data_IF_465702141485
#
_entry.id   IF_465702141485
#
_cell.length_a   1.000
_cell.length_b   1.000
_cell.length_c   1.000
_cell.angle_alpha   90.00
_cell.angle_beta   90.00
_cell.angle_gamma   90.00
#
_symmetry.space_group_name_H-M   'P 1'
#
loop_
_entity.id
_entity.type
_entity.pdbx_description
1 polymer ?
#
# COMPACT_ATOMS: atom_id res chain seq x y z
N UNK A 1 -30.68 -15.98 -3.00
CA UNK A 1 -30.31 -16.96 -1.38
C UNK A 1 -28.32 -16.93 -2.09
N UNK A 2 -28.03 -16.46 -2.23
CA UNK A 2 -26.41 -16.34 -2.08
C UNK A 2 -25.89 -16.34 -1.13
N UNK A 3 -24.67 -17.47 -0.89
CA UNK A 3 -24.41 -17.89 0.32
C UNK A 3 -23.02 -17.23 0.92
N UNK A 4 -22.99 -16.62 1.72
CA UNK A 4 -21.82 -15.98 2.16
C UNK A 4 -21.04 -16.87 2.52
N UNK A 5 -19.49 -17.00 1.34
CA UNK A 5 -18.36 -17.82 1.58
C UNK A 5 -17.64 -16.99 2.77
N UNK A 6 -17.75 -17.58 3.80
CA UNK A 6 -16.66 -17.27 5.14
C UNK A 6 -15.37 -17.17 5.03
N UNK A 7 -14.93 -15.65 5.36
CA UNK A 7 -13.65 -15.80 4.60
C UNK A 7 -12.51 -16.16 5.73
N UNK A 8 -11.61 -16.96 5.70
CA UNK A 8 -10.45 -18.08 6.31
C UNK A 8 -10.03 -16.86 7.39
N UNK A 9 -9.90 -17.41 8.44
CA UNK A 9 -9.38 -16.86 9.92
C UNK A 9 -7.73 -16.14 9.88
N UNK A 10 -7.22 -16.57 8.66
CA UNK A 10 -6.15 -15.87 8.20
C UNK A 10 -6.22 -14.43 8.15
N UNK A 11 -6.86 -13.40 7.88
CA UNK A 11 -6.87 -12.03 8.53
C UNK A 11 -6.61 -11.74 9.88
N UNK A 12 -7.24 -12.10 10.73
CA UNK A 12 -7.43 -12.30 11.99
C UNK A 12 -5.73 -12.26 12.73
N UNK A 13 -5.06 -13.35 11.85
CA UNK A 13 -3.63 -14.01 11.95
C UNK A 13 -2.76 -12.11 12.63
N UNK A 14 -2.90 -11.49 10.71
CA UNK A 14 -2.29 -10.74 10.67
C UNK A 14 -2.31 -9.58 11.57
N UNK A 15 -3.95 -9.37 12.17
CA UNK A 15 -3.61 -8.21 12.88
C UNK A 15 -3.40 -8.67 14.79
N UNK A 16 -3.20 -9.80 14.99
CA UNK A 16 -2.27 -10.53 16.06
C UNK A 16 -1.18 -10.16 16.52
N UNK A 17 -0.45 -10.25 15.41
CA UNK A 17 0.98 -9.94 15.51
C UNK A 17 1.54 -8.94 15.62
N UNK A 18 0.95 -7.69 16.16
CA UNK A 18 1.87 -6.29 15.71
C UNK A 18 1.86 -6.14 17.37
N UNK A 19 3.08 -5.79 17.57
CA UNK A 19 3.51 -5.73 18.71
C UNK A 19 2.77 -4.60 19.24
N UNK A 20 2.16 -4.76 20.63
CA UNK A 20 1.83 -3.36 21.47
C UNK A 20 2.77 -2.87 22.30
N UNK A 21 3.62 -2.40 21.55
CA UNK A 21 4.56 -1.32 22.57
C UNK A 21 4.51 0.14 22.36
N UNK A 22 3.75 0.67 23.27
CA UNK A 22 3.81 2.11 23.80
C UNK A 22 2.69 2.80 24.29
N UNK A 23 2.48 2.04 25.70
CA UNK A 23 1.61 2.99 26.76
C UNK A 23 2.52 3.92 27.57
N UNK A 24 2.33 5.36 27.05
CA UNK A 24 2.96 6.77 27.58
C UNK A 24 2.53 6.43 28.83
N UNK A 25 3.23 6.69 29.67
CA UNK A 25 3.16 7.04 31.44
C UNK A 25 2.49 8.83 31.34
N UNK A 26 2.00 8.95 31.49
CA UNK A 26 1.00 10.37 32.14
C UNK A 26 2.08 10.86 33.57
N UNK A 27 2.35 11.94 33.57
CA UNK A 27 2.94 12.78 34.90
C UNK A 27 2.33 14.42 34.64
N UNK A 28 2.09 14.16 35.57
CA UNK A 28 1.33 15.58 35.52
C UNK A 28 2.12 17.35 36.36
N UNK A 29 1.10 18.29 35.65
CA UNK A 29 1.89 19.39 36.81
C UNK A 29 2.68 20.75 36.11
N UNK A 30 1.93 21.76 35.89
CA UNK A 30 2.88 23.04 36.88
C UNK A 30 1.78 24.07 35.83
N UNK A 31 1.02 24.70 36.77
CA UNK A 31 0.77 26.07 37.01
C UNK A 31 0.76 27.53 36.10
N UNK A 32 -0.64 27.99 36.13
CA UNK A 32 -0.79 29.20 35.51
C UNK A 32 -0.06 30.31 35.62
N UNK A 33 0.43 30.81 34.83
CA UNK A 33 0.42 32.69 35.16
C UNK A 33 0.06 33.22 33.99
N UNK A 34 -0.67 34.35 34.58
CA UNK A 34 -1.89 35.62 33.76
C UNK A 34 -0.91 36.62 33.39
N UNK A 35 -0.94 37.06 31.96
CA UNK A 35 -0.60 38.35 31.66
C UNK A 35 -1.75 39.03 30.78
N UNK A 36 -2.33 40.16 30.99
CA UNK A 36 -3.09 41.15 30.34
C UNK A 36 -2.63 41.86 29.29
N UNK A 37 -3.52 41.73 28.24
CA UNK A 37 -4.59 43.21 27.44
C UNK A 37 -3.49 43.84 26.44
N UNK A 38 -3.79 43.51 25.35
CA UNK A 38 -3.58 45.07 24.83
C UNK A 38 -4.87 44.69 23.56
N UNK A 39 -5.81 45.37 23.51
CA UNK A 39 -6.74 45.92 22.57
C UNK A 39 -6.59 46.66 21.51
N UNK A 40 -6.57 46.41 20.31
CA UNK A 40 -6.64 47.50 19.16
C UNK A 40 -7.20 46.72 18.15
N UNK A 41 -8.49 47.65 17.52
CA UNK A 41 -9.04 47.33 16.45
C UNK A 41 -8.64 47.24 14.77
N UNK A 42 -9.83 46.99 14.06
CA UNK A 42 -9.86 46.84 12.72
C UNK A 42 -9.36 45.53 11.71
N UNK A 43 -11.12 45.63 10.81
CA UNK A 43 -11.01 44.95 10.31
C UNK A 43 -11.24 43.28 10.08
N UNK A 44 -12.30 43.26 10.03
CA UNK A 44 -12.32 41.80 9.70
C UNK A 44 -12.81 41.80 8.00
N UNK A 45 -11.86 41.08 7.56
CA UNK A 45 -11.51 40.59 5.75
C UNK A 45 -11.83 39.25 6.17
N UNK A 46 -13.33 38.49 5.66
CA UNK A 46 -13.81 37.03 5.77
C UNK A 46 -13.03 37.29 4.59
N UNK A 47 -11.91 35.97 4.53
CA UNK A 47 -11.31 35.19 3.86
C UNK A 47 -11.64 34.07 3.92
N UNK A 48 -12.83 33.66 2.89
CA UNK A 48 -13.67 32.40 3.03
C UNK A 48 -13.64 31.61 1.37
N UNK A 49 -12.42 32.34 0.65
CA UNK A 49 -11.93 31.61 -0.99
C UNK A 49 -11.09 30.95 -1.07
N UNK A 50 -10.38 30.50 -0.46
CA UNK A 50 -8.68 29.76 -0.49
C UNK A 50 -8.93 28.61 -0.45
N UNK A 51 -9.78 27.68 0.46
CA UNK A 51 -9.60 26.18 0.85
C UNK A 51 -10.44 25.43 -0.67
N UNK A 52 -11.36 25.76 -1.03
CA UNK A 52 -12.71 24.99 -2.04
C UNK A 52 -11.84 24.78 -3.37
N UNK A 53 -11.04 26.01 -4.15
CA UNK A 53 -9.99 25.70 -5.10
C UNK A 53 -9.18 24.98 -5.61
N UNK A 54 -8.35 25.11 -4.11
CA UNK A 54 -7.14 23.56 -4.37
C UNK A 54 -8.13 22.48 -4.22
N UNK A 55 -8.76 21.76 -3.98
CA UNK A 55 -8.98 20.58 -3.43
C UNK A 55 -9.86 20.21 -5.44
N UNK A 56 -10.08 21.27 -5.36
CA UNK A 56 -10.98 20.80 -6.94
C UNK A 56 -10.20 20.89 -8.01
N UNK A 57 -9.09 21.94 -8.42
CA UNK A 57 -7.76 20.93 -9.55
C UNK A 57 -7.07 20.07 -8.19
N UNK A 58 -7.08 19.86 -7.47
CA UNK A 58 -6.29 18.41 -6.83
C UNK A 58 -7.07 17.40 -7.59
N UNK A 59 -8.09 17.07 -7.29
CA UNK A 59 -9.20 16.00 -7.66
C UNK A 59 -9.24 15.95 -8.98
N UNK A 60 -8.81 16.70 -9.70
CA UNK A 60 -8.82 16.54 -11.41
C UNK A 60 -7.65 15.98 -11.84
N UNK A 61 -6.68 15.99 -11.31
CA UNK A 61 -5.15 15.81 -11.45
C UNK A 61 -4.84 14.60 -11.18
N UNK A 62 -5.67 14.09 -9.85
CA UNK A 62 -5.49 12.80 -9.68
C UNK A 62 -5.29 11.32 -10.05
N UNK A 63 -6.06 11.33 -11.04
CA UNK A 63 -6.53 10.07 -11.78
C UNK A 63 -5.98 9.40 -12.75
N UNK A 64 -4.97 10.42 -13.58
CA UNK A 64 -3.93 10.17 -14.49
C UNK A 64 -2.44 10.46 -14.41
N UNK A 65 -2.15 11.12 -13.03
CA UNK A 65 -1.16 11.51 -12.67
C UNK A 65 0.24 10.01 -12.37
N UNK A 66 1.09 10.23 -12.61
CA UNK A 66 2.26 9.39 -12.48
C UNK A 66 2.80 9.70 -11.55
N UNK A 67 3.14 8.81 -10.29
CA UNK A 67 4.08 8.82 -9.72
C UNK A 67 5.89 8.55 -9.90
N UNK A 68 6.98 9.10 -9.43
CA UNK A 68 8.66 8.67 -9.73
C UNK A 68 8.60 7.98 -8.54
N UNK A 69 8.71 6.86 -8.59
CA UNK A 69 9.51 5.94 -7.05
C UNK A 69 10.75 6.42 -7.45
N UNK A 70 11.67 6.78 -6.68
CA UNK A 70 12.93 7.00 -6.03
C UNK A 70 13.73 7.82 -7.19
N UNK A 71 12.60 8.62 -7.83
CA UNK A 71 12.94 9.61 -8.87
C UNK A 71 12.99 9.36 -10.44
N UNK A 72 13.24 7.89 -10.27
CA UNK A 72 13.32 7.55 -12.15
C UNK A 72 12.60 6.23 -12.20
N UNK A 73 11.62 5.42 -11.63
CA UNK A 73 10.88 4.47 -11.70
C UNK A 73 9.34 5.50 -11.90
N UNK A 74 8.59 5.82 -13.03
CA UNK A 74 7.61 6.56 -13.63
C UNK A 74 6.39 5.56 -13.55
N UNK A 75 5.80 5.31 -12.72
CA UNK A 75 4.86 4.12 -12.30
C UNK A 75 3.15 5.26 -12.60
N UNK A 76 1.98 4.47 -13.00
CA UNK A 76 0.85 4.75 -12.14
C UNK A 76 0.29 4.89 -11.13
N UNK A 77 -0.57 5.74 -10.88
CA UNK A 77 -0.65 5.79 -9.33
C UNK A 77 -1.51 4.71 -8.47
N UNK A 78 -2.30 3.99 -9.53
CA UNK A 78 -3.16 2.81 -9.34
C UNK A 78 -2.58 1.51 -9.82
N UNK A 79 -2.43 0.73 -8.86
CA UNK A 79 -1.07 -0.45 -9.50
C UNK A 79 -2.06 -1.67 -9.24
N UNK A 80 -1.93 -2.78 -9.44
CA UNK A 80 -2.19 -4.37 -9.03
C UNK A 80 -1.58 -4.75 -7.83
N UNK A 81 -2.08 -5.45 -6.93
CA UNK A 81 -1.66 -6.35 -6.21
C UNK A 81 -1.88 -7.57 -6.21
N UNK A 82 -0.84 -8.75 -6.04
CA UNK A 82 -0.92 -10.11 -6.81
C UNK A 82 -1.38 -11.20 -5.79
N UNK A 83 -1.30 -11.10 -4.66
CA UNK A 83 -1.81 -11.18 -3.23
C UNK A 83 -2.64 -12.57 -3.46
N UNK A 84 -3.80 -12.30 -4.24
CA UNK A 84 -4.93 -12.78 -4.26
C UNK A 84 -4.96 -13.87 -5.59
N UNK A 85 -3.96 -13.81 -6.50
CA UNK A 85 -3.92 -14.36 -7.69
C UNK A 85 -3.30 -15.67 -6.99
N UNK A 86 -3.26 -16.25 -5.49
CA UNK A 86 -2.82 -17.69 -5.28
C UNK A 86 -3.64 -18.29 -4.74
N UNK A 87 -3.73 -19.63 -4.39
CA UNK A 87 -4.78 -20.67 -3.63
C UNK A 87 -5.81 -20.11 -2.20
N UNK A 88 -6.36 -20.83 -1.56
CA UNK A 88 -6.81 -20.91 -0.74
C UNK A 88 -5.64 -20.33 0.40
N UNK A 89 -6.05 -19.50 1.37
CA UNK A 89 -5.38 -18.90 2.48
C UNK A 89 -3.34 -18.16 2.06
N UNK A 90 -3.84 -17.72 0.80
CA UNK A 90 -2.92 -17.28 0.02
C UNK A 90 -1.32 -18.55 0.30
N UNK A 91 -2.17 -19.41 -0.23
CA UNK A 91 -1.18 -20.86 -0.21
C UNK A 91 -0.89 -21.52 -1.47
N UNK A 92 -0.18 -21.91 -2.12
CA UNK A 92 0.06 -23.02 -3.38
C UNK A 92 -0.61 -22.53 -4.70
N UNK A 93 -0.84 -22.93 -5.72
CA UNK A 93 -1.50 -22.38 -7.36
C UNK A 93 -3.24 -22.26 -6.95
N UNK A 94 -3.59 -21.13 -7.38
CA UNK A 94 -5.16 -20.97 -7.86
C UNK A 94 -5.77 -22.19 -8.20
N UNK A 95 -6.93 -22.16 -7.69
CA UNK A 95 -7.84 -23.32 -8.52
C UNK A 95 -7.57 -23.13 -10.26
N UNK A 96 -8.35 -22.03 -10.38
CA UNK A 96 -8.29 -21.60 -11.92
C UNK A 96 -6.52 -20.82 -11.79
N UNK A 97 -5.58 -21.31 -12.72
CA UNK A 97 -4.41 -20.74 -13.04
C UNK A 97 -4.85 -20.11 -14.46
N UNK A 98 -5.62 -20.55 -15.50
CA UNK A 98 -6.00 -19.87 -16.45
C UNK A 98 -6.29 -18.43 -16.38
N UNK A 99 -7.71 -18.18 -15.54
CA UNK A 99 -7.60 -16.82 -15.01
C UNK A 99 -6.87 -15.91 -14.23
N UNK A 100 -6.07 -16.35 -13.63
CA UNK A 100 -4.57 -15.84 -12.86
C UNK A 100 -4.11 -15.29 -13.80
N UNK A 101 -3.95 -16.10 -15.20
CA UNK A 101 -3.03 -15.56 -16.29
C UNK A 101 -3.88 -14.42 -16.97
N UNK A 102 -5.00 -14.57 -16.81
CA UNK A 102 -6.02 -13.57 -17.83
C UNK A 102 -5.80 -12.03 -16.72
N UNK A 103 -6.19 -12.38 -15.89
CA UNK A 103 -5.91 -11.01 -14.84
C UNK A 103 -4.52 -10.84 -15.03
N UNK A 104 -3.92 -11.22 -14.66
CA UNK A 104 -2.33 -10.15 -14.90
C UNK A 104 -1.88 -9.61 -16.26
N UNK A 105 -2.67 -10.74 -17.51
CA UNK A 105 -2.30 -9.76 -18.96
C UNK A 105 -3.35 -8.96 -19.11
N UNK A 106 -4.25 -8.47 -18.53
CA UNK A 106 -5.89 -7.54 -18.64
C UNK A 106 -4.94 -6.51 -17.46
N UNK A 107 -4.53 -6.66 -16.18
CA UNK A 107 -4.04 -5.48 -16.24
C UNK A 107 -2.85 -4.72 -16.56
N UNK A 108 -2.49 -5.56 -17.34
CA UNK A 108 -0.93 -4.58 -18.12
C UNK A 108 -1.72 -4.32 -19.72
N UNK A 109 -3.10 -4.47 -20.21
CA UNK A 109 -3.68 -4.24 -21.01
C UNK A 109 -4.28 -2.62 -20.52
N UNK A 110 -4.99 -2.77 -19.46
CA UNK A 110 -6.10 -1.98 -18.89
C UNK A 110 -4.59 -0.59 -18.86
N UNK A 111 -3.32 -0.73 -19.08
CA UNK A 111 -2.68 0.15 -18.44
C UNK A 111 -1.42 0.27 -16.94
N UNK A 112 -2.08 -0.62 -16.42
CA UNK A 112 -1.25 -1.27 -15.04
C UNK A 112 0.51 -0.79 -15.37
N UNK A 113 1.05 -0.65 -14.75
CA UNK A 113 2.57 -0.65 -14.66
C UNK A 113 3.08 -0.81 -13.27
N UNK A 114 2.51 -1.05 -12.18
CA UNK A 114 2.66 -0.90 -11.18
C UNK A 114 2.37 -2.47 -10.50
N UNK A 115 2.90 -3.74 -10.72
CA UNK A 115 2.48 -4.71 -9.92
C UNK A 115 3.14 -4.85 -8.70
N UNK A 116 2.56 -5.30 -7.48
CA UNK A 116 2.90 -5.75 -6.00
C UNK A 116 2.59 -7.15 -5.95
N UNK A 117 3.63 -8.00 -5.76
CA UNK A 117 3.84 -9.14 -5.26
C UNK A 117 4.77 -9.35 -4.19
N UNK A 118 5.16 -10.42 -3.53
CA UNK A 118 5.78 -10.92 -2.66
C UNK A 118 6.74 -12.78 -2.62
N UNK A 119 7.50 -13.00 -2.15
CA UNK A 119 8.19 -14.54 -2.42
C UNK A 119 7.34 -15.44 -1.12
N UNK A 120 6.33 -14.52 -0.05
CA UNK A 120 6.15 -14.90 0.49
C UNK A 120 4.43 -15.41 0.34
N UNK A 121 3.65 -14.89 -1.01
CA UNK A 121 2.91 -15.13 -1.29
C UNK A 121 2.60 -16.59 -2.19
N UNK A 122 1.79 -17.41 -1.82
CA UNK A 122 1.63 -19.05 -2.23
C UNK A 122 2.29 -19.92 -1.72
N UNK A 123 3.24 -20.00 -1.06
CA UNK A 123 4.91 -19.31 -1.30
C UNK A 123 5.40 -19.41 -2.87
N UNK A 124 5.93 -18.55 -3.49
CA UNK A 124 6.65 -18.30 -4.11
C UNK A 124 6.03 -18.38 -5.76
N UNK A 125 4.37 -18.85 -5.45
CA UNK A 125 3.37 -18.96 -6.31
C UNK A 125 3.10 -17.92 -7.22
N UNK A 126 3.34 -16.43 -6.52
CA UNK A 126 2.69 -15.60 -6.81
C UNK A 126 3.63 -14.71 -7.90
N UNK A 127 5.31 -15.12 -7.95
CA UNK A 127 6.09 -14.78 -8.41
C UNK A 127 6.47 -15.46 -10.30
N UNK A 128 6.08 -16.78 -9.86
CA UNK A 128 5.97 -17.62 -10.59
C UNK A 128 4.92 -17.58 -11.83
N UNK A 129 3.61 -17.11 -11.48
CA UNK A 129 2.26 -16.52 -12.12
C UNK A 129 2.84 -15.36 -13.07
N UNK A 130 3.18 -14.35 -12.09
CA UNK A 130 3.67 -13.41 -12.82
C UNK A 130 4.93 -13.52 -13.69
N UNK A 131 5.95 -14.23 -13.93
CA UNK A 131 6.84 -14.48 -15.07
C UNK A 131 6.12 -15.38 -16.06
N UNK A 132 5.37 -16.00 -15.51
CA UNK A 132 4.29 -16.93 -16.34
C UNK A 132 3.69 -16.45 -17.42
N UNK A 133 2.81 -15.46 -16.89
CA UNK A 133 1.97 -14.06 -17.56
C UNK A 133 2.54 -13.56 -19.00
N UNK A 134 3.60 -12.74 -17.90
CA UNK A 134 4.09 -11.27 -18.44
C UNK A 134 5.17 -11.69 -19.45
N UNK A 135 5.98 -12.48 -18.91
CA UNK A 135 7.69 -12.51 -19.27
C UNK A 135 7.62 -12.77 -20.97
N UNK A 136 8.35 -12.07 -22.10
CA UNK A 136 9.18 -11.21 -21.13
C UNK A 136 8.53 -9.68 -21.46
N UNK A 137 8.89 -9.28 -20.16
CA UNK A 137 8.32 -8.03 -19.20
C UNK A 137 8.14 -6.70 -19.96
N UNK A 138 6.93 -6.30 -20.74
CA UNK A 138 6.85 -4.66 -21.01
C UNK A 138 7.54 -3.80 -20.41
N UNK A 139 8.62 -3.07 -21.06
CA UNK A 139 9.71 -1.85 -20.95
C UNK A 139 9.45 -1.20 -19.55
N UNK A 140 8.09 -0.48 -19.62
CA UNK A 140 7.34 0.04 -18.58
C UNK A 140 6.93 -0.69 -17.15
N UNK A 141 6.80 -1.67 -17.04
CA UNK A 141 6.40 -2.32 -16.41
C UNK A 141 7.35 -2.44 -15.01
N UNK A 142 6.98 -2.21 -13.64
CA UNK A 142 7.16 -1.76 -12.42
C UNK A 142 7.06 -3.36 -12.11
N UNK A 143 7.96 -3.93 -11.12
CA UNK A 143 7.53 -5.27 -10.17
C UNK A 143 8.19 -4.81 -8.98
N UNK A 144 7.73 -4.53 -7.94
CA UNK A 144 7.17 -4.82 -6.60
C UNK A 144 7.36 -5.59 -6.04
N UNK A 145 8.32 -6.34 -5.42
CA UNK A 145 8.35 -8.33 -4.93
C UNK A 145 9.07 -7.47 -3.30
N UNK A 146 8.84 -8.51 -2.68
CA UNK A 146 9.16 -8.64 -1.02
C UNK A 146 9.52 -9.53 -0.83
N UNK A 147 10.54 -9.67 0.93
CA UNK A 147 11.06 -11.05 1.10
C UNK A 147 11.44 -10.31 3.13
N UNK A 148 11.74 -11.26 3.86
CA UNK A 148 11.56 -11.52 4.85
C UNK A 148 10.39 -12.16 5.78
N UNK A 149 9.47 -12.81 5.20
CA UNK A 149 8.61 -13.96 6.04
C UNK A 149 8.56 -15.12 5.72
N UNK A 150 8.56 -15.77 6.54
CA UNK A 150 8.58 -16.99 6.51
C UNK A 150 7.40 -17.87 6.26
N UNK A 151 7.06 -18.93 5.55
CA UNK A 151 5.21 -19.31 5.79
C UNK A 151 5.60 -21.07 5.76
N UNK A 152 5.37 -20.96 7.25
CA UNK A 152 5.39 -22.27 8.07
C UNK A 152 4.34 -23.54 7.38
N UNK A 153 3.02 -22.70 7.03
CA UNK A 153 1.88 -23.28 6.73
C UNK A 153 0.75 -22.31 6.05
N UNK A 154 -0.27 -22.86 5.49
CA UNK A 154 -1.20 -22.25 4.85
C UNK A 154 -1.72 -20.84 6.24
N UNK A 155 -2.19 -19.72 5.35
CA UNK A 155 -2.48 -18.60 6.91
C UNK A 155 -1.35 -18.66 8.01
N UNK A 156 -0.37 -18.86 8.44
CA UNK A 156 0.94 -18.68 9.15
C UNK A 156 1.80 -17.93 8.31
N UNK A 157 2.16 -16.79 8.96
CA UNK A 157 3.06 -15.76 8.38
C UNK A 157 4.49 -15.34 10.29
N UNK A 158 5.43 -15.94 9.58
CA UNK A 158 6.72 -15.76 10.20
C UNK A 158 7.79 -14.65 10.17
N UNK A 159 8.09 -13.42 10.73
CA UNK A 159 9.13 -12.39 10.22
C UNK A 159 10.47 -13.38 10.49
N UNK A 160 11.62 -13.06 9.70
CA UNK A 160 12.30 -13.32 9.71
C UNK A 160 13.20 -12.33 8.84
N UNK A 161 13.71 -11.60 9.91
CA UNK A 161 15.05 -10.54 9.06
C UNK A 161 16.35 -10.83 9.13
N UNK A 162 16.90 -12.00 9.10
CA UNK A 162 18.37 -12.77 9.23
C UNK A 162 19.42 -12.34 7.99
N UNK A 163 20.24 -11.54 7.92
CA UNK A 163 20.73 -11.14 6.86
C UNK A 163 20.73 -12.40 5.41
N UNK A 164 21.11 -13.35 5.83
CA UNK A 164 21.65 -14.74 5.07
C UNK A 164 20.30 -14.61 4.67
N UNK A 165 19.19 -14.96 5.33
CA UNK A 165 17.66 -15.57 4.59
C UNK A 165 17.29 -14.23 3.87
N UNK A 166 17.29 -12.93 3.84
CA UNK A 166 16.97 -12.04 3.44
C UNK A 166 17.46 -11.86 2.01
N UNK A 167 19.41 -12.50 1.94
CA UNK A 167 19.70 -12.80 0.81
C UNK A 167 19.50 -13.53 0.34
N UNK A 168 19.26 -14.97 0.31
CA UNK A 168 18.59 -15.93 -0.59
C UNK A 168 17.11 -15.34 -0.90
N UNK A 169 16.04 -14.66 0.16
CA UNK A 169 15.01 -14.47 -0.88
C UNK A 169 14.74 -13.80 -2.10
N UNK A 170 16.29 -12.47 -1.71
CA UNK A 170 16.05 -11.87 -3.42
C UNK A 170 17.08 -12.50 -4.25
N UNK A 171 17.74 -13.92 -4.33
CA UNK A 171 18.46 -14.20 -5.34
C UNK A 171 17.00 -15.23 -5.80
N UNK A 172 16.49 -15.84 -5.13
CA UNK A 172 14.86 -17.15 -5.46
C UNK A 172 14.46 -16.05 -6.29
N UNK A 173 13.79 -14.57 -5.41
CA UNK A 173 12.77 -13.80 -6.45
C UNK A 173 13.10 -13.69 -7.49
N UNK A 174 14.49 -13.84 -7.89
CA UNK A 174 15.11 -12.66 -9.50
C UNK A 174 15.34 -13.82 -10.60
N UNK A 175 15.41 -15.38 -9.76
CA UNK A 175 14.99 -16.54 -10.65
C UNK A 175 13.80 -16.76 -10.77
N UNK A 176 12.45 -16.12 -10.29
CA UNK A 176 11.54 -16.46 -10.15
C UNK A 176 11.04 -16.05 -11.36
N UNK A 177 11.07 -14.43 -10.82
CA UNK A 177 10.58 -13.72 -11.92
C UNK A 177 11.37 -13.82 -13.24
N UNK A 178 12.88 -14.36 -13.52
CA UNK A 178 13.47 -14.07 -14.49
C UNK A 178 13.76 -12.79 -14.60
N UNK A 179 14.32 -12.15 -14.01
CA UNK A 179 14.81 -10.69 -13.80
C UNK A 179 16.50 -10.61 -13.52
N UNK A 180 17.18 -10.62 -13.81
CA UNK A 180 18.45 -9.51 -13.43
C UNK A 180 18.26 -8.70 -12.20
N UNK A 181 17.88 -7.62 -12.43
CA UNK A 181 17.41 -6.52 -10.88
C UNK A 181 15.66 -6.42 -10.81
N UNK A 182 15.75 -6.75 -9.79
CA UNK A 182 13.90 -6.27 -8.97
C UNK A 182 14.31 -4.58 -9.07
N UNK A 183 13.37 -3.88 -9.89
CA UNK A 183 12.79 -2.93 -9.41
C UNK A 183 12.59 -2.42 -8.27
N UNK A 184 11.95 -3.43 -7.22
CA UNK A 184 11.52 -2.48 -6.09
C UNK A 184 11.26 -3.73 -5.15
N UNK A 185 12.02 -3.71 -4.10
CA UNK A 185 12.74 -4.82 -3.22
C UNK A 185 12.12 -4.18 -1.85
N UNK A 186 10.66 -4.68 -0.57
CA UNK A 186 10.31 -4.21 0.18
C UNK A 186 10.65 -5.28 1.12
N UNK A 187 11.44 -4.54 2.34
CA UNK A 187 11.23 -5.11 3.68
C UNK A 187 9.64 -5.69 4.44
N UNK A 188 9.27 -7.30 3.89
CA UNK A 188 8.35 -7.51 4.26
C UNK A 188 7.81 -7.12 5.47
N UNK A 189 8.37 -7.81 6.81
CA UNK A 189 8.27 -7.22 7.81
C UNK A 189 9.60 -6.86 8.76
N UNK A 190 9.57 -5.78 9.80
CA UNK A 190 10.86 -5.75 10.58
C UNK A 190 10.33 -7.18 11.69
N UNK A 191 11.75 -7.55 11.75
CA UNK A 191 11.79 -8.58 12.79
C UNK A 191 12.51 -8.23 13.95
N UNK A 192 11.34 -8.97 15.30
CA UNK A 192 11.80 -8.08 16.55
C UNK A 192 12.87 -8.50 16.96
N UNK A 193 13.14 -9.87 16.72
CA UNK A 193 14.86 -11.05 16.89
C UNK A 193 15.72 -10.24 16.23
N UNK A 194 16.10 -9.25 14.94
CA UNK A 194 17.16 -9.04 14.37
C UNK A 194 17.08 -7.51 14.15
N UNK A 195 18.32 -6.90 14.53
CA UNK A 195 18.15 -5.40 14.17
C UNK A 195 18.01 -5.21 13.08
N UNK A 196 17.26 -3.79 12.85
CA UNK A 196 16.52 -3.77 11.23
C UNK A 196 17.80 -3.11 10.51
N UNK A 197 18.79 -2.41 11.27
CA UNK A 197 19.73 -2.28 10.80
C UNK A 197 20.66 -3.43 9.68
N UNK A 198 20.69 -4.22 10.42
CA UNK A 198 21.29 -5.52 9.91
C UNK A 198 20.56 -6.15 8.49
N UNK A 199 19.26 -6.22 9.27
CA UNK A 199 18.25 -6.74 7.75
C UNK A 199 18.51 -5.74 6.67
N UNK A 200 18.89 -4.55 7.10
CA UNK A 200 18.27 -3.79 5.78
C UNK A 200 20.39 -3.20 5.34
N UNK A 201 20.95 -4.04 6.33
CA UNK A 201 22.48 -4.37 5.66
C UNK A 201 22.49 -4.98 4.78
N UNK A 202 22.07 -6.18 4.71
CA UNK A 202 22.21 -7.15 3.68
C UNK A 202 21.13 -6.80 2.48
N UNK A 203 20.38 -5.76 2.59
CA UNK A 203 19.44 -5.35 1.58
C UNK A 203 20.35 -4.65 0.60
N UNK A 204 20.75 -3.83 1.11
CA UNK A 204 21.89 -2.70 0.78
C UNK A 204 22.79 -3.10 -0.27
N UNK A 205 23.49 -4.34 0.67
CA UNK A 205 24.58 -5.09 -0.35
C UNK A 205 23.86 -5.60 -1.49
N UNK A 206 22.77 -6.25 -1.70
CA UNK A 206 22.24 -6.61 -2.80
C UNK A 206 21.98 -5.63 -4.26
N UNK A 207 21.87 -4.28 -3.52
CA UNK A 207 21.71 -3.27 -3.96
C UNK A 207 22.67 -2.90 -4.96
N UNK A 208 23.92 -2.23 -4.04
CA UNK A 208 25.18 -1.95 -4.40
C UNK A 208 25.80 -2.88 -5.83
N UNK A 209 25.28 -3.98 -4.79
CA UNK A 209 26.00 -5.39 -5.72
C UNK A 209 25.12 -5.38 -7.49
N UNK A 210 23.72 -4.28 -7.60
CA UNK A 210 23.13 -4.33 -8.75
C UNK A 210 21.82 -5.14 -9.05
N UNK A 211 21.39 -6.42 -7.76
CA UNK A 211 20.50 -7.09 -7.53
C UNK A 211 18.71 -6.63 -7.62
N UNK A 212 19.03 -5.30 -6.38
CA UNK A 212 17.89 -4.35 -6.31
C UNK A 212 18.33 -3.12 -6.66
N UNK A 213 16.50 -2.05 -7.53
CA UNK A 213 17.06 -0.90 -7.90
C UNK A 213 16.55 0.30 -6.74
N UNK A 214 15.45 0.26 -6.52
CA UNK A 214 14.98 0.42 -4.97
C UNK A 214 14.09 -0.57 -4.25
N UNK A 215 14.40 0.59 -2.50
CA UNK A 215 14.09 0.03 -1.26
C UNK A 215 12.84 0.17 -1.17
N UNK A 216 12.04 -0.32 -0.34
CA UNK A 216 10.65 -0.02 0.17
C UNK A 216 11.14 -0.68 1.51
N UNK A 217 9.84 -0.23 2.72
CA UNK A 217 9.56 -1.15 3.66
C UNK A 217 8.01 -1.67 4.23
N UNK A 218 7.66 -2.08 4.76
CA UNK A 218 5.79 -2.34 5.07
C UNK A 218 5.67 -2.48 6.40
N UNK A 219 4.94 -1.95 6.72
CA UNK A 219 4.20 -2.04 8.18
C UNK A 219 5.29 -1.31 9.08
N UNK A 220 5.27 -0.11 8.84
CA UNK A 220 6.90 1.13 9.46
C UNK A 220 6.12 1.95 9.91
N UNK A 221 6.82 2.79 11.19
CA UNK A 221 6.08 3.92 11.73
C UNK A 221 7.49 5.43 11.17
N UNK A 222 7.03 6.75 11.19
CA UNK A 222 8.33 7.41 11.08
C UNK A 222 9.09 7.33 11.57
N UNK A 223 9.49 6.35 12.39
CA UNK A 223 10.90 6.51 13.17
C UNK A 223 11.84 5.53 12.96
N UNK A 224 10.93 4.34 12.53
CA UNK A 224 11.58 3.26 11.91
C UNK A 224 12.23 3.54 9.75
N UNK A 225 11.00 4.64 9.44
CA UNK A 225 11.39 5.09 8.54
C UNK A 225 12.57 5.84 8.19
N UNK A 226 12.72 6.84 9.35
CA UNK A 226 14.00 7.65 9.75
C UNK A 226 15.39 6.97 10.44
N UNK A 227 15.11 6.28 10.83
CA UNK A 227 16.19 5.14 11.23
C UNK A 227 16.56 4.44 9.72
N UNK A 228 15.89 3.70 9.10
CA UNK A 228 16.37 2.71 7.96
C UNK A 228 16.93 3.72 7.11
N UNK A 229 16.18 5.31 6.54
CA UNK A 229 16.93 5.99 6.00
C UNK A 229 18.61 6.51 6.06
N UNK A 230 18.81 6.50 7.51
CA UNK A 230 20.56 6.28 7.92
C UNK A 230 21.13 4.93 7.39
N UNK A 231 20.63 4.27 6.65
CA UNK A 231 21.17 2.91 6.07
C UNK A 231 21.60 2.59 4.82
N UNK A 232 20.15 3.27 3.96
CA UNK A 232 19.53 3.21 3.10
C UNK A 232 19.27 4.49 2.00
N UNK A 233 18.73 4.23 0.62
CA UNK A 233 17.74 5.30 0.43
C UNK A 233 16.56 4.65 0.45
N UNK A 234 15.13 4.75 1.13
CA UNK A 234 13.90 4.56 0.83
C UNK A 234 12.84 4.94 0.44
N UNK A 235 12.37 4.26 -0.94
CA UNK A 235 11.29 5.14 -1.74
C UNK A 235 10.09 4.85 -1.59
N UNK A 236 9.45 3.67 -1.07
CA UNK A 236 8.01 3.47 -0.66
C UNK A 236 7.99 2.87 0.94
N UNK A 237 6.56 3.18 0.97
CA UNK A 237 6.17 2.31 2.20
C UNK A 237 5.21 1.64 1.77
N UNK A 238 5.04 0.67 2.72
CA UNK A 238 3.60 -0.42 2.08
C UNK A 238 3.02 -0.73 3.54
N UNK A 239 1.98 -0.08 3.84
CA UNK A 239 1.26 0.17 5.40
C UNK A 239 -0.16 -0.47 4.94
N UNK A 240 -0.63 -1.20 6.15
CA UNK A 240 -2.50 -1.32 5.75
C UNK A 240 -3.35 -0.09 5.69
N UNK A 241 -3.28 0.25 4.82
CA UNK A 241 -4.31 1.30 4.62
C UNK A 241 -5.70 1.76 3.69
N UNK A 242 -6.61 2.39 4.57
CA UNK A 242 -7.98 1.96 3.40
C UNK A 242 -8.90 3.46 4.19
N UNK A 243 -9.77 3.64 3.69
CA UNK A 243 -11.04 4.79 4.44
C UNK A 243 -11.39 3.93 5.64
N UNK A 244 -11.53 3.10 5.97
CA UNK A 244 -11.61 2.36 7.63
C UNK A 244 -10.61 2.59 8.64
N UNK A 245 -9.60 2.11 8.37
CA UNK A 245 -8.27 2.16 8.72
C UNK A 245 -7.38 2.78 8.33
N UNK A 246 -6.71 3.75 9.27
CA UNK A 246 -6.09 5.11 9.11
C UNK A 246 -4.69 5.15 10.07
N UNK A 247 -4.55 4.12 11.04
CA UNK A 247 -3.76 4.42 12.01
C UNK A 247 -2.17 4.45 11.57
N UNK A 248 -2.36 4.65 10.43
CA UNK A 248 -1.08 5.12 9.46
C UNK A 248 -0.59 6.64 8.70
N UNK A 249 -2.15 7.40 9.80
CA UNK A 249 -2.05 8.29 8.80
C UNK A 249 -0.69 9.41 8.98
N UNK A 250 0.05 9.20 10.05
CA UNK A 250 1.58 9.85 10.22
C UNK A 250 2.48 9.28 9.66
N UNK A 251 2.45 7.49 9.17
CA UNK A 251 3.20 7.54 8.09
C UNK A 251 2.85 8.21 6.95
N UNK A 252 1.72 8.20 6.32
CA UNK A 252 1.39 8.97 5.30
C UNK A 252 1.86 10.30 5.11
N UNK A 253 1.77 11.13 6.08
CA UNK A 253 2.19 12.34 6.55
C UNK A 253 3.38 12.28 6.40
N UNK A 254 4.86 11.46 6.72
CA UNK A 254 6.01 11.79 6.73
C UNK A 254 6.20 11.23 4.73
N UNK A 255 5.43 10.52 4.24
CA UNK A 255 5.81 10.17 2.96
C UNK A 255 5.47 11.36 1.98
N UNK A 256 4.37 11.72 2.20
CA UNK A 256 4.14 13.58 1.23
C UNK A 256 5.16 14.11 1.80
N UNK A 257 5.89 14.41 3.18
CA UNK A 257 6.79 15.25 3.59
C UNK A 257 8.13 14.98 2.66
N UNK A 258 8.31 13.66 2.99
CA UNK A 258 9.95 13.16 2.00
C UNK A 258 9.57 12.59 0.89
N UNK A 259 8.55 12.68 -0.12
CA UNK A 259 8.15 12.42 -1.33
C UNK A 259 8.51 11.13 -1.99
N UNK A 260 7.93 10.21 -0.22
CA UNK A 260 7.79 8.43 -0.71
C UNK A 260 6.89 8.42 -0.92
N UNK A 261 6.60 7.25 -2.26
CA UNK A 261 5.49 6.37 -2.47
C UNK A 261 4.48 5.74 -1.29
N UNK A 262 3.51 6.12 -1.00
CA UNK A 262 2.88 5.21 -0.06
C UNK A 262 1.68 4.07 -0.88
N UNK A 263 2.10 2.82 -0.60
CA UNK A 263 1.42 2.09 -0.88
C UNK A 263 0.42 1.04 -0.12
N UNK A 264 -0.88 1.51 0.04
CA UNK A 264 -2.03 0.89 0.71
C UNK A 264 -1.75 -0.30 0.57
N UNK A 265 -2.12 -1.54 1.72
CA UNK A 265 -2.40 -2.57 1.09
C UNK A 265 -3.87 -3.12 2.36
N UNK A 266 -4.39 -4.09 1.37
CA UNK A 266 -5.47 -3.91 1.94
C UNK A 266 -6.66 -2.77 1.64
N UNK A 267 -6.31 -1.91 0.39
CA UNK A 267 -7.39 -1.18 0.13
C UNK A 267 -8.40 -0.90 0.10
N UNK A 268 -9.51 -1.66 -0.56
CA UNK A 268 -11.04 -1.94 -0.28
C UNK A 268 -11.29 -3.21 1.18
N UNK A 269 -10.63 -3.00 2.22
CA UNK A 269 -10.89 -3.58 3.59
C UNK A 269 -10.85 -4.97 3.57
N UNK A 270 -10.55 -5.48 2.57
CA UNK A 270 -10.61 -7.30 2.72
C UNK A 270 -11.70 -7.65 2.78
N UNK A 271 -12.71 -7.07 2.46
CA UNK A 271 -14.40 -7.35 2.97
C UNK A 271 -15.36 -7.09 3.92
N UNK A 272 -14.23 -6.81 4.58
CA UNK A 272 -14.95 -6.73 6.47
C UNK A 272 -15.42 -5.63 6.25
N UNK A 273 -14.66 -4.61 5.67
CA UNK A 273 -15.27 -3.07 7.06
C UNK A 273 -15.42 -2.03 5.86
N UNK A 274 -15.98 -2.07 4.84
CA UNK A 274 -16.64 -1.03 3.68
C UNK A 274 -18.11 -1.08 3.93
N UNK A 275 -18.67 -1.26 5.35
CA UNK A 275 -19.48 -1.30 5.22
C UNK A 275 -19.91 0.04 6.10
N UNK A 276 -20.03 1.12 5.62
CA UNK A 276 -20.13 2.40 6.30
C UNK A 276 -21.65 2.98 5.40
N UNK A 277 -22.44 3.62 6.07
CA UNK A 277 -23.39 3.93 5.38
C UNK A 277 -22.83 5.41 4.29
N UNK A 278 -21.88 6.01 4.49
CA UNK A 278 -21.26 7.13 3.74
C UNK A 278 -21.22 6.75 2.48
N UNK A 279 -19.98 5.13 2.37
CA UNK A 279 -20.14 4.99 1.26
C UNK A 279 -20.76 4.26 0.31
N UNK A 280 -21.89 3.20 0.92
CA UNK A 280 -23.00 3.06 0.45
C UNK A 280 -23.76 4.24 -0.70
N UNK A 281 -23.91 5.75 0.12
CA UNK A 281 -24.74 6.79 -0.42
C UNK A 281 -24.09 7.00 -1.74
N UNK A 282 -22.32 7.48 -1.22
CA UNK A 282 -21.70 8.14 -2.09
C UNK A 282 -21.40 7.33 -3.38
N UNK A 283 -21.62 5.97 -3.38
CA UNK A 283 -21.41 4.86 -4.66
C UNK A 283 -22.92 5.02 -5.24
N UNK A 284 -23.87 4.88 -4.28
CA UNK A 284 -25.08 4.72 -5.25
C UNK A 284 -25.46 6.39 -5.75
N UNK A 285 -24.79 7.30 -5.68
CA UNK A 285 -25.01 8.44 -5.91
C UNK A 285 -24.00 8.62 -7.64
N UNK A 286 -22.68 7.90 -7.40
CA UNK A 286 -22.57 7.61 -8.62
C UNK A 286 -22.58 6.54 -9.64
N UNK A 287 -23.34 5.75 -9.21
CA UNK A 287 -23.75 4.41 -9.87
C UNK A 287 -22.81 3.35 -10.01
N UNK A 288 -22.03 3.28 -8.77
CA UNK A 288 -20.50 2.71 -9.31
C UNK A 288 -20.79 1.65 -7.62
N UNK A 289 -19.57 0.53 -7.78
CA UNK A 289 -19.35 -0.05 -6.29
C UNK A 289 -18.76 0.85 -5.23
N UNK A 290 -18.82 -0.01 -3.87
CA UNK A 290 -18.21 0.97 -3.33
C UNK A 290 -16.67 0.71 -2.87
N UNK A 291 -16.28 -0.37 -3.36
CA UNK A 291 -15.53 -0.75 -3.51
C UNK A 291 -14.22 0.23 -4.50
N UNK A 292 -15.09 0.99 -5.40
CA UNK A 292 -14.59 1.94 -6.50
C UNK A 292 -14.52 3.23 -5.90
N UNK A 293 -15.36 3.72 -5.14
CA UNK A 293 -15.26 4.71 -4.38
C UNK A 293 -13.94 4.95 -3.37
N UNK A 294 -13.80 3.68 -2.65
CA UNK A 294 -12.64 3.24 -1.85
C UNK A 294 -11.51 3.50 -2.44
N UNK A 295 -11.28 3.30 -3.69
CA UNK A 295 -10.07 3.06 -3.74
C UNK A 295 -10.14 5.22 -4.86
N UNK A 296 -11.14 5.28 -5.08
CA UNK A 296 -11.11 7.07 -5.76
C UNK A 296 -10.70 8.11 -4.47
N UNK A 297 -11.30 7.57 -2.95
CA UNK A 297 -11.04 8.21 -1.94
C UNK A 297 -9.42 7.66 -1.75
N UNK A 298 -8.68 6.94 -1.82
CA UNK A 298 -7.45 6.95 -1.83
C UNK A 298 -6.23 7.46 -2.60
N UNK A 299 -6.87 7.10 -3.93
CA UNK A 299 -6.15 8.30 -4.70
C UNK A 299 -6.30 9.32 -4.66
N UNK A 300 -7.60 10.48 -3.84
CA UNK A 300 -7.98 11.79 -3.90
C UNK A 300 -7.00 12.01 -2.35
N UNK A 301 -6.76 11.38 -1.21
CA UNK A 301 -6.41 11.46 0.30
C UNK A 301 -4.73 11.65 0.06
N UNK A 302 -3.86 11.64 -1.07
CA UNK A 302 -2.67 11.94 -1.36
C UNK A 302 -1.62 11.99 -2.48
N UNK A 303 -1.30 12.83 -2.80
CA UNK A 303 -0.36 12.59 -4.61
C UNK A 303 0.27 11.63 -4.29
N UNK A 304 0.79 11.17 -2.88
CA UNK A 304 1.58 9.94 -2.85
C UNK A 304 1.30 8.74 -2.83
N UNK A 305 0.03 8.74 -2.83
CA UNK A 305 -1.10 7.48 -2.42
C UNK A 305 -0.64 6.13 -3.71
N UNK A 306 0.00 5.13 -3.79
CA UNK A 306 -0.22 4.39 -4.59
C UNK A 306 -1.45 2.45 -4.28
N UNK A 307 -2.44 2.86 -4.33
CA UNK A 307 -3.34 1.92 -3.92
C UNK A 307 -2.99 0.64 -5.28
N UNK A 308 -2.98 -0.63 -4.61
CA UNK A 308 -2.46 -1.98 -4.83
C UNK A 308 -4.02 -2.79 -4.95
N UNK A 309 -5.11 -2.63 -5.46
CA UNK A 309 -6.11 -3.38 -5.57
C UNK A 309 -5.84 -4.58 -5.75
N UNK A 310 -5.72 -5.69 -5.31
CA UNK A 310 -5.55 -7.27 -5.55
C UNK A 310 -7.39 -7.95 -5.92
N UNK A 311 -7.39 -8.59 -6.90
CA UNK A 311 -8.46 -9.51 -7.36
C UNK A 311 -7.88 -10.96 -8.06
N UNK A 312 -8.72 -11.95 -8.09
CA UNK A 312 -8.56 -13.10 -8.86
C UNK A 312 -9.26 -13.49 -9.76
N UNK A 313 -10.37 -11.98 -10.35
CA UNK A 313 -11.29 -12.63 -11.21
C UNK A 313 -11.13 -10.77 -12.33
N UNK A 314 -11.74 -10.71 -13.67
CA UNK A 314 -11.36 -10.18 -14.75
C UNK A 314 -12.25 -8.98 -14.37
N UNK A 315 -13.16 -9.67 -14.32
CA UNK A 315 -14.22 -8.06 -13.81
C UNK A 315 -14.35 -7.25 -13.13
N UNK A 316 -13.30 -7.73 -11.63
CA UNK A 316 -13.21 -7.12 -10.68
C UNK A 316 -12.02 -6.16 -11.09
N UNK A 317 -11.11 -6.86 -11.32
CA UNK A 317 -9.84 -5.78 -11.76
C UNK A 317 -10.49 -4.41 -12.69
N UNK A 318 -11.37 -4.77 -13.86
CA UNK A 318 -11.91 -3.83 -14.63
C UNK A 318 -12.23 -3.09 -14.22
N UNK A 319 -13.10 -3.22 -12.93
CA UNK A 319 -14.08 -2.10 -12.11
C UNK A 319 -13.06 -1.61 -10.75
N UNK A 320 -11.93 -2.41 -10.83
CA UNK A 320 -11.14 -0.97 -9.52
C UNK A 320 -10.77 -0.50 -10.41
N UNK A 321 -10.07 -0.74 -11.95
CA UNK A 321 -9.40 0.04 -12.80
C UNK A 321 -10.44 1.52 -12.80
N UNK A 322 -11.54 1.32 -13.23
CA UNK A 322 -12.11 2.11 -14.05
C UNK A 322 -12.24 3.13 -12.07
N UNK A 323 -12.26 2.80 -10.85
CA UNK A 323 -12.13 3.76 -9.60
C UNK A 323 -10.99 5.04 -10.38
N UNK A 324 -9.99 4.80 -11.19
CA UNK A 324 -9.04 5.63 -11.17
C UNK A 324 -9.89 7.03 -11.67
N UNK A 325 -10.64 6.89 -12.57
CA UNK A 325 -11.79 7.81 -13.77
C UNK A 325 -12.93 8.21 -12.61
N UNK A 326 -13.22 8.04 -11.78
CA UNK A 326 -14.03 8.22 -10.48
C UNK A 326 -13.66 9.59 -9.66
N UNK A 327 -14.49 11.01 -10.18
CA UNK A 327 -14.13 12.21 -9.06
C UNK A 327 -15.26 12.05 -8.09
N UNK A 328 -14.65 12.29 -6.58
CA UNK A 328 -15.82 12.56 -5.74
C UNK A 328 -15.25 14.16 -5.60
N UNK A 329 -16.51 14.70 -4.92
CA UNK A 329 -16.65 16.02 -4.87
C UNK A 329 -15.55 16.28 -3.10
N UNK A 330 -15.22 17.59 -2.72
CA UNK A 330 -14.61 18.12 -1.61
C UNK A 330 -15.85 17.25 -0.41
N UNK A 331 -17.12 17.34 -0.82
CA UNK A 331 -17.96 16.96 0.44
C UNK A 331 -17.89 15.85 0.39
N UNK A 332 -17.81 14.51 -0.78
CA UNK A 332 -18.13 13.17 -0.16
C UNK A 332 -16.77 12.72 0.50
N UNK A 333 -15.75 13.74 0.25
CA UNK A 333 -14.26 13.16 0.32
C UNK A 333 -14.13 13.53 2.00
N UNK A 334 -14.89 14.61 2.20
CA UNK A 334 -15.31 15.41 3.76
C UNK A 334 -15.79 14.10 4.50
N UNK A 335 -17.07 13.95 3.85
CA UNK A 335 -17.63 12.88 4.56
C UNK A 335 -17.12 11.45 4.64
N UNK A 336 -16.93 11.04 3.91
CA UNK A 336 -16.07 9.37 3.70
C UNK A 336 -14.65 9.36 4.71
N UNK A 337 -14.26 10.65 4.83
CA UNK A 337 -13.02 11.09 5.94
C UNK A 337 -13.08 11.06 6.94
N UNK A 338 -14.51 11.35 7.61
CA UNK A 338 -15.15 11.30 9.00
C UNK A 338 -15.88 9.78 9.28
N UNK A 339 -16.81 9.00 8.18
CA UNK A 339 -17.07 8.23 8.23
C UNK A 339 -16.32 6.64 9.34
N UNK A 340 -15.08 7.13 10.00
CA UNK A 340 -14.35 6.03 9.85
C UNK A 340 -14.43 5.82 11.57
#
# INVERSE_FOLDING_TARGET
>A
MLALAAFPPILRFMEQNIPHSFRGSRRDGVTRRSFLGVTLGGGAAILTGGASMIFSTAARAANDATFKLGGDLSVKRLGFGAMRLTGDGIWGWPKDRAEAIKVLKRAVELGVNLIDTADAYGPETSELLIAEALHPYPKELVIATKGGLTRPGPGQWVSNGRPEYLTQCVEKSLKRLKVERIDLYQLHRVDSKVPMEDSLGAIKKMQEAGKIRHVGLSEVGPEEISRARKVLPIVSIQNRYNVADRKWDNALAYCEKEGLGFMPWSPVGGGRSLKSGALETVAKAHGVSVYQVAIAWLLARSPVMLPIPGTSSVSHLEDNIAAGKLQLTAAELTTLSNAS
#
